data_IF_452665709700
#
_entry.id   IF_452665709700
#
_cell.length_a   1.000
_cell.length_b   1.000
_cell.length_c   1.000
_cell.angle_alpha   90.00
_cell.angle_beta   90.00
_cell.angle_gamma   90.00
#
_symmetry.space_group_name_H-M   'P 1'
#
loop_
_entity.id
_entity.type
_entity.pdbx_description
1 polymer ?
#
# COMPACT_ATOMS: atom_id res chain seq x y z
N UNK A 1 -23.71 -41.79 -29.17
CA UNK A 1 -22.02 -41.60 -28.90
C UNK A 1 -22.25 -40.27 -27.60
N UNK A 2 -22.96 -40.42 -26.50
CA UNK A 2 -23.70 -39.28 -25.45
C UNK A 2 -21.89 -39.44 -24.70
N UNK A 3 -21.10 -38.03 -24.65
CA UNK A 3 -20.70 -37.22 -23.69
C UNK A 3 -20.82 -36.38 -22.46
N UNK A 4 -21.79 -37.46 -21.98
CA UNK A 4 -22.27 -37.01 -20.65
C UNK A 4 -21.65 -37.61 -19.25
N UNK A 5 -20.58 -38.49 -19.26
CA UNK A 5 -19.99 -39.12 -17.99
C UNK A 5 -18.90 -37.88 -17.14
N UNK A 6 -19.23 -37.90 -16.08
CA UNK A 6 -19.04 -38.04 -15.11
C UNK A 6 -17.14 -37.13 -15.13
N UNK A 7 -17.75 -36.05 -15.06
CA UNK A 7 -16.29 -34.98 -14.17
C UNK A 7 -16.91 -35.03 -12.59
N UNK A 8 -17.66 -35.75 -11.99
CA UNK A 8 -18.12 -35.65 -10.13
C UNK A 8 -16.44 -35.30 -9.55
N UNK A 9 -15.93 -34.79 -9.98
CA UNK A 9 -14.62 -34.05 -9.25
C UNK A 9 -15.22 -33.65 -7.51
N UNK A 10 -14.48 -34.83 -6.68
CA UNK A 10 -15.08 -34.55 -5.21
C UNK A 10 -14.84 -33.32 -4.82
N UNK A 11 -16.15 -32.02 -4.31
CA UNK A 11 -15.69 -30.91 -3.84
C UNK A 11 -14.86 -31.32 -2.51
N UNK A 12 -15.38 -31.96 -1.48
CA UNK A 12 -14.95 -32.62 -0.56
C UNK A 12 -13.10 -32.75 -0.71
N UNK A 13 -12.69 -32.97 -1.56
CA UNK A 13 -11.27 -33.37 -2.28
C UNK A 13 -10.71 -32.11 -2.48
N UNK A 14 -11.35 -30.88 -2.97
CA UNK A 14 -10.58 -29.70 -3.79
C UNK A 14 -10.91 -28.85 -3.15
N UNK A 15 -11.78 -28.75 -2.34
CA UNK A 15 -12.38 -27.62 -1.47
C UNK A 15 -10.85 -27.01 -0.41
N UNK A 16 -10.23 -28.28 -0.20
CA UNK A 16 -8.93 -28.23 1.34
C UNK A 16 -7.93 -27.52 0.66
N UNK A 17 -7.76 -28.74 -0.86
CA UNK A 17 -6.41 -27.94 -1.43
C UNK A 17 -6.15 -26.04 -2.10
N UNK A 18 -7.83 -25.96 -2.57
CA UNK A 18 -8.13 -24.69 -2.88
C UNK A 18 -8.10 -23.62 -2.03
N UNK A 19 -8.12 -23.95 -0.72
CA UNK A 19 -8.25 -23.07 0.58
C UNK A 19 -6.54 -22.90 1.30
N UNK A 20 -6.13 -24.01 1.02
CA UNK A 20 -4.27 -23.74 1.45
C UNK A 20 -3.75 -22.94 0.17
N UNK A 21 -4.15 -23.36 -1.20
CA UNK A 21 -3.76 -22.62 -1.99
C UNK A 21 -3.64 -20.97 -2.01
N UNK A 22 -5.13 -20.92 -1.54
CA UNK A 22 -5.47 -19.48 -1.06
C UNK A 22 -5.01 -18.48 -0.07
N UNK A 23 -4.68 -19.32 0.95
CA UNK A 23 -3.63 -19.37 2.30
C UNK A 23 -2.48 -18.35 1.64
N UNK A 24 -1.72 -19.66 1.29
CA UNK A 24 -0.54 -19.64 0.10
C UNK A 24 -0.85 -18.19 -0.70
N UNK A 25 -1.32 -17.96 -1.08
CA UNK A 25 -1.56 -16.78 -2.34
C UNK A 25 -1.39 -15.43 -1.34
N UNK A 26 -2.45 -15.57 0.12
CA UNK A 26 -2.70 -14.27 0.93
C UNK A 26 -0.97 -13.67 1.56
N UNK A 27 -0.91 -15.25 2.17
CA UNK A 27 0.68 -15.19 2.70
C UNK A 27 1.82 -14.85 1.27
N UNK A 28 1.84 -14.73 0.36
CA UNK A 28 2.19 -14.00 -0.87
C UNK A 28 1.57 -12.57 -1.27
N UNK A 29 0.95 -12.71 -1.46
CA UNK A 29 0.40 -11.15 -1.21
C UNK A 29 0.50 -10.18 -0.47
N UNK A 30 0.43 -11.37 1.25
CA UNK A 30 1.58 -10.15 1.95
C UNK A 30 2.89 -9.47 2.54
N UNK A 31 3.77 -10.82 1.86
CA UNK A 31 4.87 -10.66 1.66
C UNK A 31 5.60 -9.68 0.04
N UNK A 32 4.40 -9.62 -0.91
CA UNK A 32 4.72 -8.68 -2.15
C UNK A 32 4.42 -7.61 -1.78
N UNK A 33 3.65 -7.23 -0.66
CA UNK A 33 2.72 -5.92 -0.75
C UNK A 33 3.15 -5.29 0.63
N UNK A 34 4.05 -6.01 1.31
CA UNK A 34 4.66 -6.23 2.77
C UNK A 34 3.45 -5.61 3.47
N UNK A 35 2.35 -6.65 3.79
CA UNK A 35 1.21 -6.93 4.40
C UNK A 35 -0.19 -5.76 4.65
N UNK A 36 -0.14 -5.05 3.69
CA UNK A 36 -1.29 -4.25 3.51
C UNK A 36 -2.85 -4.51 3.39
N UNK A 37 -3.22 -4.86 4.39
CA UNK A 37 -4.65 -5.53 3.99
C UNK A 37 -5.56 -4.30 3.94
N UNK A 38 -5.68 -3.87 3.18
CA UNK A 38 -7.17 -3.22 3.19
C UNK A 38 -7.36 -1.86 1.52
N UNK A 39 -6.35 -1.41 1.37
CA UNK A 39 -6.45 -0.88 0.29
C UNK A 39 -5.16 -0.34 -1.10
N UNK A 40 -5.46 -0.50 -2.53
CA UNK A 40 -4.75 -0.34 -3.16
C UNK A 40 -4.05 0.81 -3.56
N UNK A 41 -2.83 0.73 -2.86
CA UNK A 41 -1.84 2.07 -2.67
C UNK A 41 -2.42 2.45 -4.47
N UNK A 42 -2.14 3.77 -4.49
CA UNK A 42 -1.94 4.46 -5.75
C UNK A 42 -1.02 3.95 -7.11
N UNK A 43 0.01 3.73 -6.56
CA UNK A 43 1.39 3.08 -6.76
C UNK A 43 0.78 1.65 -8.00
N UNK A 44 -0.09 1.22 -6.85
CA UNK A 44 -0.18 0.00 -7.65
C UNK A 44 -0.85 -0.49 -8.41
N UNK A 45 -1.24 0.36 -10.11
CA UNK A 45 -2.14 0.00 -10.93
C UNK A 45 -1.48 -0.45 -11.77
N UNK A 46 -0.12 -0.26 -11.97
CA UNK A 46 1.47 -1.07 -12.40
C UNK A 46 1.70 -2.19 -11.93
N UNK A 47 1.34 -2.89 -10.81
CA UNK A 47 1.67 -4.30 -10.17
C UNK A 47 0.79 -5.05 -10.32
N UNK A 48 -0.20 -5.11 -10.25
CA UNK A 48 -1.39 -6.08 -10.36
C UNK A 48 -1.50 -7.03 -11.95
N UNK A 49 -0.47 -6.26 -12.80
CA UNK A 49 -0.48 -7.33 -14.31
C UNK A 49 1.25 -8.00 -13.64
N UNK A 50 2.06 -7.87 -12.54
CA UNK A 50 3.55 -8.74 -12.27
C UNK A 50 2.53 -10.16 -11.37
N UNK A 51 1.58 -9.42 -10.23
CA UNK A 51 0.93 -10.22 -9.37
C UNK A 51 0.37 -11.54 -10.23
N UNK A 52 -0.25 -11.33 -11.39
CA UNK A 52 -0.90 -12.64 -12.60
C UNK A 52 -0.23 -12.96 -13.22
N UNK A 53 0.98 -12.29 -13.41
CA UNK A 53 1.65 -12.61 -14.54
C UNK A 53 2.73 -14.27 -13.06
N UNK A 54 2.87 -13.79 -12.21
CA UNK A 54 3.76 -14.53 -11.37
C UNK A 54 2.91 -15.70 -11.04
N UNK A 55 1.82 -15.58 -10.52
CA UNK A 55 0.43 -16.25 -10.47
C UNK A 55 0.93 -17.47 -11.28
N UNK A 56 0.47 -17.43 -12.37
CA UNK A 56 0.55 -17.93 -13.78
C UNK A 56 1.40 -18.61 -13.99
N UNK A 57 2.66 -17.84 -13.50
CA UNK A 57 4.24 -18.63 -13.79
C UNK A 57 3.95 -19.54 -12.38
N UNK A 58 3.94 -19.39 -11.46
CA UNK A 58 3.53 -20.47 -10.26
C UNK A 58 2.88 -21.80 -10.45
N UNK A 59 1.57 -21.38 -10.97
CA UNK A 59 1.09 -22.84 -11.68
C UNK A 59 1.45 -23.42 -12.59
N UNK A 60 2.43 -23.04 -13.43
CA UNK A 60 2.82 -23.26 -14.74
C UNK A 60 3.55 -24.14 -14.18
N UNK A 61 4.95 -23.99 -13.45
CA UNK A 61 6.30 -24.59 -12.98
C UNK A 61 5.85 -25.57 -11.46
N UNK A 62 6.63 -26.63 -11.78
CA UNK A 62 6.68 -27.23 -10.10
C UNK A 62 7.64 -26.58 -9.20
N UNK A 63 7.24 -26.77 -7.72
CA UNK A 63 8.38 -26.18 -6.87
C UNK A 63 9.75 -27.79 -7.45
N UNK A 64 9.65 -28.42 -7.39
CA UNK A 64 11.19 -29.44 -7.69
C UNK A 64 12.11 -28.57 -9.11
N UNK A 65 10.62 -28.47 -10.21
CA UNK A 65 11.76 -27.82 -10.77
C UNK A 65 12.40 -26.34 -10.86
N UNK A 66 11.56 -25.79 -10.11
CA UNK A 66 11.67 -24.25 -9.57
C UNK A 66 13.02 -24.28 -8.88
N UNK A 67 12.92 -24.58 -8.38
CA UNK A 67 13.92 -25.39 -6.92
C UNK A 67 15.50 -25.97 -8.24
N UNK A 68 15.27 -27.27 -9.01
CA UNK A 68 16.50 -27.38 -10.14
C UNK A 68 16.89 -26.39 -10.32
N UNK A 69 16.63 -25.13 -11.28
CA UNK A 69 16.81 -24.47 -11.51
C UNK A 69 17.37 -23.35 -11.07
N UNK A 70 16.88 -22.54 -9.61
CA UNK A 70 17.57 -22.34 -8.55
C UNK A 70 18.61 -23.10 -8.30
N UNK A 71 19.13 -24.27 -8.53
CA UNK A 71 20.32 -24.73 -7.66
C UNK A 71 21.43 -24.79 -9.25
N UNK A 72 20.68 -24.44 -9.95
CA UNK A 72 21.71 -24.09 -12.04
C UNK A 72 22.15 -23.13 -11.71
N UNK A 73 21.96 -21.97 -10.86
CA UNK A 73 22.09 -20.52 -10.85
C UNK A 73 21.69 -19.73 -11.44
N UNK A 74 20.20 -19.74 -11.97
CA UNK A 74 18.77 -19.09 -12.58
C UNK A 74 18.65 -17.91 -10.90
N UNK A 75 19.04 -16.60 -11.80
CA UNK A 75 18.41 -15.57 -10.75
C UNK A 75 17.02 -15.18 -10.44
N UNK A 76 16.51 -15.78 -11.52
CA UNK A 76 14.89 -15.28 -11.51
C UNK A 76 14.18 -16.85 -10.60
N UNK A 77 14.65 -18.17 -10.75
CA UNK A 77 14.25 -19.36 -10.00
C UNK A 77 14.95 -18.97 -9.15
N UNK A 78 15.59 -18.48 -8.42
CA UNK A 78 16.33 -18.65 -7.13
C UNK A 78 15.53 -17.55 -6.75
N UNK A 79 14.81 -16.53 -6.82
CA UNK A 79 13.82 -16.15 -6.45
C UNK A 79 12.33 -16.31 -6.33
N UNK A 80 12.15 -16.87 -7.39
CA UNK A 80 10.92 -17.87 -7.23
C UNK A 80 10.91 -18.73 -5.73
N UNK A 81 12.00 -19.47 -6.33
CA UNK A 81 12.13 -20.56 -5.12
C UNK A 81 12.21 -20.14 -3.61
N UNK A 82 12.82 -18.83 -3.37
CA UNK A 82 12.53 -18.29 -2.19
C UNK A 82 11.50 -17.92 -1.37
N UNK A 83 10.69 -17.39 -2.62
CA UNK A 83 9.41 -17.18 -2.07
C UNK A 83 8.45 -18.45 -2.16
N UNK A 84 8.40 -19.58 -2.66
CA UNK A 84 7.87 -20.46 -2.85
C UNK A 84 7.77 -21.11 -1.04
N UNK A 85 9.49 -21.29 -1.08
CA UNK A 85 9.91 -21.70 -0.02
C UNK A 85 9.36 -20.91 1.58
N UNK A 86 9.37 -19.64 1.83
CA UNK A 86 8.64 -18.47 2.39
C UNK A 86 7.09 -18.49 2.79
N UNK A 87 6.47 -19.17 1.24
CA UNK A 87 5.42 -19.56 1.49
C UNK A 87 4.72 -20.82 1.86
N UNK A 88 5.26 -21.88 1.76
CA UNK A 88 5.18 -22.70 2.11
C UNK A 88 4.25 -23.94 0.93
N UNK A 89 4.74 -23.38 -0.40
CA UNK A 89 4.24 -23.73 -1.78
C UNK A 89 4.74 -25.03 -1.48
N UNK A 90 4.06 -25.76 -2.11
CA UNK A 90 4.34 -27.07 -2.17
C UNK A 90 5.79 -27.87 -1.59
N UNK A 91 5.48 -27.22 -0.51
CA UNK A 91 6.49 -27.83 0.61
C UNK A 91 5.83 -28.15 2.01
N UNK A 92 6.43 -28.86 2.88
CA UNK A 92 5.83 -29.67 4.09
C UNK A 92 5.02 -28.62 4.83
N UNK A 93 5.91 -27.34 5.06
CA UNK A 93 5.67 -26.04 5.49
C UNK A 93 6.10 -24.96 5.16
N UNK A 94 6.18 -23.97 5.68
CA UNK A 94 6.91 -22.69 5.26
C UNK A 94 8.44 -22.64 5.77
N UNK A 95 9.49 -22.45 5.28
CA UNK A 95 10.73 -22.58 5.58
C UNK A 95 11.71 -21.21 5.42
N UNK A 96 11.29 -20.45 6.25
CA UNK A 96 12.27 -19.11 6.53
C UNK A 96 13.69 -19.17 6.12
N UNK A 97 14.01 -20.14 6.74
CA UNK A 97 15.82 -20.80 6.51
C UNK A 97 16.03 -20.55 4.72
N UNK A 98 15.15 -21.30 4.34
CA UNK A 98 15.32 -21.57 3.11
C UNK A 98 15.14 -20.54 1.94
N UNK A 99 14.44 -19.67 2.24
CA UNK A 99 13.79 -18.89 1.48
C UNK A 99 15.38 -17.56 1.66
N UNK A 100 16.10 -16.96 3.34
CA UNK A 100 16.60 -16.16 3.50
C UNK A 100 17.73 -16.90 2.31
N UNK A 101 18.39 -18.29 2.48
CA UNK A 101 19.13 -18.64 2.03
C UNK A 101 19.50 -18.69 0.42
N UNK A 102 18.02 -18.60 -0.33
CA UNK A 102 17.89 -18.72 -1.63
C UNK A 102 18.38 -17.02 -2.12
N UNK A 103 17.89 -15.96 -1.54
CA UNK A 103 17.87 -14.67 -1.34
C UNK A 103 19.34 -14.40 -1.18
N UNK A 104 20.14 -14.75 -0.27
CA UNK A 104 21.61 -14.57 0.41
C UNK A 104 22.19 -15.19 -1.58
N UNK A 105 21.98 -16.31 -1.69
CA UNK A 105 22.90 -16.75 -2.99
C UNK A 105 22.15 -15.98 -3.75
N UNK A 106 20.87 -15.33 -4.27
CA UNK A 106 20.85 -14.19 -5.16
C UNK A 106 21.75 -13.06 -5.14
N UNK A 107 22.09 -12.47 -4.16
CA UNK A 107 23.04 -11.34 -3.53
C UNK A 107 24.36 -11.87 -4.20
N UNK A 108 25.09 -12.75 -4.18
CA UNK A 108 26.45 -13.47 -4.39
C UNK A 108 26.39 -13.96 -6.10
N UNK A 109 25.09 -14.23 -6.87
CA UNK A 109 25.33 -14.51 -7.90
C UNK A 109 25.31 -13.97 -8.73
N UNK A 110 26.91 -14.27 -9.65
CA UNK A 110 27.47 -13.47 -11.07
C UNK A 110 26.30 -12.98 -11.81
N UNK A 111 25.11 -13.81 -12.28
CA UNK A 111 24.29 -13.07 -13.47
C UNK A 111 22.83 -13.00 -12.81
N UNK A 112 23.17 -12.07 -11.30
CA UNK A 112 22.37 -11.23 -10.82
C UNK A 112 22.82 -9.98 -11.19
N UNK A 113 21.48 -9.77 -12.07
CA UNK A 113 20.76 -8.01 -12.39
C UNK A 113 20.84 -7.23 -10.73
N UNK A 114 21.07 -6.03 -11.38
CA UNK A 114 20.42 -5.09 -10.01
C UNK A 114 19.30 -4.71 -9.89
N UNK A 115 18.33 -5.33 -10.47
CA UNK A 115 17.08 -5.63 -10.44
C UNK A 115 16.60 -6.65 -9.47
N UNK A 116 17.11 -7.76 -9.49
CA UNK A 116 17.44 -8.82 -8.60
C UNK A 116 18.13 -8.42 -7.20
N UNK A 117 18.93 -8.33 -7.10
CA UNK A 117 19.91 -7.71 -5.77
C UNK A 117 18.74 -6.58 -5.26
N UNK A 118 18.30 -5.32 -5.67
CA UNK A 118 17.16 -4.48 -5.04
C UNK A 118 16.10 -5.90 -4.02
N UNK A 119 15.33 -6.23 -5.23
CA UNK A 119 14.12 -7.41 -4.77
C UNK A 119 15.47 -8.12 -3.37
N UNK A 120 16.36 -9.13 -3.70
CA UNK A 120 16.71 -9.76 -2.80
C UNK A 120 16.91 -9.11 -1.41
N UNK A 121 17.64 -7.92 -1.31
CA UNK A 121 17.46 -6.76 -0.37
C UNK A 121 16.21 -6.36 0.24
N UNK A 122 15.20 -6.08 -0.29
CA UNK A 122 14.25 -5.96 -0.02
C UNK A 122 12.97 -7.03 0.68
N UNK A 123 13.03 -7.86 -0.01
CA UNK A 123 12.93 -9.43 0.95
C UNK A 123 13.68 -9.49 2.07
N UNK A 124 14.84 -9.66 2.40
CA UNK A 124 16.06 -9.89 3.48
C UNK A 124 15.21 -8.98 4.75
N UNK A 125 14.74 -7.88 4.56
CA UNK A 125 14.32 -7.13 5.65
C UNK A 125 13.59 -8.00 6.57
N UNK A 126 12.62 -8.46 6.00
CA UNK A 126 11.34 -9.21 6.71
C UNK A 126 11.93 -10.67 7.79
N UNK A 127 13.30 -10.92 7.18
CA UNK A 127 13.77 -12.17 7.67
C UNK A 127 15.01 -11.57 9.08
N UNK A 128 14.90 -10.39 8.96
CA UNK A 128 15.68 -9.19 10.53
C UNK A 128 14.87 -9.78 11.79
N UNK A 129 13.36 -10.09 11.50
CA UNK A 129 12.77 -9.81 12.65
C UNK A 129 11.95 -8.69 12.90
N UNK A 130 12.49 -7.53 12.22
CA UNK A 130 12.65 -5.75 12.64
C UNK A 130 10.87 -5.39 12.53
N UNK A 131 10.32 -6.36 11.32
CA UNK A 131 8.94 -5.78 10.51
C UNK A 131 7.98 -6.71 10.64
N UNK A 132 8.01 -7.70 11.86
CA UNK A 132 6.92 -9.03 11.82
C UNK A 132 5.82 -8.44 12.55
N UNK A 133 6.21 -7.22 13.48
CA UNK A 133 5.16 -7.47 14.46
C UNK A 133 4.66 -5.34 14.62
N UNK A 134 3.69 -5.21 14.54
CA UNK A 134 3.05 -3.91 14.28
C UNK A 134 2.52 -3.69 15.89
N UNK A 135 3.07 -4.97 17.02
CA UNK A 135 2.18 -5.10 18.63
C UNK A 135 3.00 -5.44 19.43
N UNK A 136 4.02 -5.48 19.07
CA UNK A 136 5.36 -5.88 20.11
C UNK A 136 6.40 -5.01 19.96
N UNK A 137 6.92 -4.06 20.18
CA UNK A 137 8.22 -3.42 20.64
C UNK A 137 8.31 -3.81 21.96
N UNK A 138 8.74 -5.15 22.00
CA UNK A 138 9.68 -5.71 23.27
C UNK A 138 11.12 -5.45 22.89
N UNK A 139 11.62 -5.10 24.06
CA UNK A 139 13.04 -4.47 23.95
C UNK A 139 13.98 -5.78 23.60
N UNK A 140 14.13 -6.97 22.65
CA UNK A 140 13.98 -8.03 22.17
C UNK A 140 14.85 -8.30 20.84
N UNK A 141 14.58 -7.40 20.01
CA UNK A 141 15.27 -7.19 18.94
C UNK A 141 16.57 -6.62 18.79
N UNK A 142 17.73 -7.14 18.61
CA UNK A 142 19.11 -6.95 18.98
C UNK A 142 19.55 -6.03 18.35
N UNK A 143 19.97 -4.87 18.74
CA UNK A 143 20.39 -3.70 17.35
C UNK A 143 21.33 -4.35 16.52
N UNK A 144 21.66 -5.35 15.99
CA UNK A 144 22.45 -6.14 15.24
C UNK A 144 21.34 -6.27 14.27
N UNK A 145 20.01 -6.97 14.39
CA UNK A 145 18.78 -7.06 13.68
C UNK A 145 18.25 -5.75 12.37
N UNK A 146 18.25 -4.58 13.90
CA UNK A 146 17.81 -3.39 12.95
C UNK A 146 19.18 -2.57 12.02
N UNK A 147 20.71 -2.70 12.47
CA UNK A 147 21.67 -2.59 11.21
C UNK A 147 21.50 -3.16 10.45
N UNK A 148 20.88 -4.64 10.57
CA UNK A 148 20.64 -5.24 9.11
C UNK A 148 20.14 -5.21 8.40
N UNK A 149 18.76 -4.83 9.34
CA UNK A 149 17.61 -4.17 8.22
C UNK A 149 18.21 -2.77 7.67
N UNK A 150 18.24 -2.09 8.26
CA UNK A 150 18.79 -0.93 7.78
C UNK A 150 20.25 -1.00 6.35
N UNK A 151 20.76 -2.08 6.51
CA UNK A 151 21.76 -2.20 5.25
C UNK A 151 20.97 -2.43 4.28
N UNK A 152 20.13 -3.93 4.35
CA UNK A 152 19.65 -4.09 3.48
C UNK A 152 18.30 -3.04 2.64
N UNK A 153 18.05 -2.24 3.63
CA UNK A 153 17.32 -1.09 3.12
C UNK A 153 17.96 -0.20 2.02
N UNK A 154 19.12 0.49 2.80
CA UNK A 154 20.01 0.88 2.01
C UNK A 154 20.49 0.53 0.56
N UNK A 155 20.88 -1.09 0.49
CA UNK A 155 21.52 -1.16 -0.91
C UNK A 155 20.32 -1.87 -1.94
N UNK A 156 18.81 -1.75 -0.96
CA UNK A 156 17.65 -2.01 -2.00
C UNK A 156 17.13 -0.85 -2.39
N UNK A 157 17.57 0.74 -1.60
CA UNK A 157 17.08 2.01 -2.24
C UNK A 157 18.14 2.15 -3.36
N UNK A 158 19.44 1.89 -3.06
CA UNK A 158 20.27 1.95 -4.27
C UNK A 158 20.38 1.57 -5.19
N UNK A 159 19.52 -0.18 -5.41
CA UNK A 159 19.47 -1.00 -6.62
C UNK A 159 17.89 -0.15 -7.57
N UNK A 160 17.55 1.33 -6.63
CA UNK A 160 16.27 1.53 -7.46
C UNK A 160 15.13 0.60 -6.53
N UNK A 161 15.01 -0.08 -5.64
CA UNK A 161 13.87 -0.53 -5.02
C UNK A 161 13.85 0.07 -3.60
N UNK A 162 13.70 1.27 -3.64
CA UNK A 162 13.37 2.34 -2.61
C UNK A 162 11.59 2.27 -2.39
N UNK A 163 10.86 2.43 -3.36
CA UNK A 163 9.59 2.14 -3.14
C UNK A 163 8.97 0.75 -2.80
N UNK A 164 9.99 -0.56 -2.90
CA UNK A 164 9.34 -1.54 -2.02
C UNK A 164 8.70 -1.65 -0.71
N UNK A 165 7.11 -2.53 -0.11
CA UNK A 165 6.80 -2.05 0.70
C UNK A 165 7.75 -2.16 2.24
N UNK A 166 8.38 -3.17 1.82
CA UNK A 166 9.00 -3.63 3.25
C UNK A 166 10.58 -2.40 3.58
N UNK A 167 10.43 -1.60 2.58
CA UNK A 167 11.86 -0.66 2.72
C UNK A 167 10.89 0.58 2.94
N UNK A 168 9.22 0.85 3.13
CA UNK A 168 8.86 1.84 3.20
C UNK A 168 8.74 1.48 4.88
N UNK A 169 8.01 0.17 5.08
CA UNK A 169 7.52 0.26 6.29
C UNK A 169 8.30 0.11 7.29
N UNK A 170 9.82 -0.35 7.05
CA UNK A 170 11.32 -0.22 8.03
C UNK A 170 11.39 1.29 8.27
N UNK A 171 11.08 2.29 6.87
CA UNK A 171 11.60 3.86 6.75
C UNK A 171 10.18 4.05 8.29
N UNK A 172 8.88 3.64 7.98
CA UNK A 172 8.04 4.10 9.63
C UNK A 172 8.24 4.21 11.09
N UNK A 173 8.99 2.57 10.93
CA UNK A 173 9.67 1.64 11.99
C UNK A 173 10.83 2.95 12.22
N UNK A 174 11.94 2.99 11.52
CA UNK A 174 13.27 3.77 11.58
C UNK A 174 12.84 5.24 11.80
N UNK A 175 11.55 5.77 11.67
CA UNK A 175 11.57 7.75 11.70
C UNK A 175 11.85 7.82 12.67
N UNK A 176 11.28 7.42 14.09
CA UNK A 176 11.52 8.01 15.02
C UNK A 176 12.68 7.76 15.95
N UNK A 177 13.89 6.86 15.40
CA UNK A 177 15.33 6.86 15.82
C UNK A 177 16.24 7.42 14.78
N UNK A 178 15.89 8.13 13.42
CA UNK A 178 16.41 8.98 12.47
C UNK A 178 16.79 10.53 13.28
N UNK A 179 15.68 10.77 14.06
CA UNK A 179 15.14 12.10 14.72
C UNK A 179 15.49 12.00 16.23
N UNK A 180 16.03 10.98 17.41
CA UNK A 180 16.06 11.16 18.37
C UNK A 180 17.73 10.77 18.53
N UNK A 181 17.89 9.74 19.98
CA UNK A 181 19.47 9.61 20.34
C UNK A 181 20.32 8.43 19.45
N UNK A 182 19.47 8.20 18.77
CA UNK A 182 20.31 7.31 17.10
C UNK A 182 20.66 7.79 15.98
N UNK A 183 20.56 9.43 16.01
CA UNK A 183 20.56 10.23 14.31
C UNK A 183 21.96 9.90 13.98
N UNK A 184 23.02 9.66 14.58
CA UNK A 184 24.59 9.34 13.86
C UNK A 184 23.96 8.29 13.00
N UNK A 185 23.41 7.09 13.73
CA UNK A 185 23.81 6.15 13.15
C UNK A 185 22.66 5.37 11.95
N UNK A 186 21.28 6.19 12.37
CA UNK A 186 20.61 5.48 11.48
C UNK A 186 20.41 6.87 10.21
N UNK A 187 21.06 7.82 10.51
CA UNK A 187 20.86 8.61 9.35
C UNK A 187 22.25 8.59 8.02
N UNK A 188 23.02 7.50 8.53
CA UNK A 188 23.79 7.33 6.97
C UNK A 188 23.65 6.45 6.02
N UNK A 189 22.31 6.48 6.00
CA UNK A 189 21.43 5.36 5.07
C UNK A 189 20.61 6.45 4.29
N UNK A 190 21.93 7.14 3.22
CA UNK A 190 21.23 8.05 2.95
C UNK A 190 20.35 7.70 1.50
N UNK A 191 20.39 7.05 0.93
CA UNK A 191 19.37 6.54 -0.25
C UNK A 191 18.26 5.76 0.13
N UNK A 192 17.59 4.85 1.44
CA UNK A 192 16.68 4.90 2.10
C UNK A 192 16.19 6.06 2.96
N UNK A 193 16.83 6.90 2.92
CA UNK A 193 15.73 8.19 3.60
C UNK A 193 15.38 8.58 2.37
N UNK A 194 16.21 9.14 1.31
CA UNK A 194 15.43 10.04 0.23
C UNK A 194 14.31 9.06 -0.47
N UNK A 195 14.47 7.86 -0.41
CA UNK A 195 13.08 7.08 -0.87
C UNK A 195 12.37 7.07 0.05
N UNK A 196 11.93 6.92 1.69
CA UNK A 196 10.97 7.07 2.46
C UNK A 196 10.21 8.69 2.59
N UNK A 197 11.30 9.78 2.14
CA UNK A 197 11.17 11.01 2.09
C UNK A 197 10.65 11.33 1.12
N UNK A 198 10.66 11.10 -0.12
CA UNK A 198 10.01 11.01 -1.37
C UNK A 198 8.41 10.35 -1.21
N UNK A 199 8.26 9.06 -0.46
CA UNK A 199 6.97 8.86 -0.13
C UNK A 199 6.46 9.61 0.71
N UNK A 200 6.98 10.04 1.48
CA UNK A 200 5.67 10.70 2.66
C UNK A 200 5.82 12.02 1.91
N UNK A 201 6.53 12.72 1.00
CA UNK A 201 6.33 13.51 0.22
C UNK A 201 5.06 13.76 -0.64
N UNK A 202 5.12 12.66 -1.39
CA UNK A 202 3.72 12.21 -2.09
C UNK A 202 2.93 11.59 -1.28
N UNK A 203 3.13 10.89 -0.66
CA UNK A 203 1.57 10.38 -0.18
C UNK A 203 1.12 12.07 0.71
N UNK A 204 1.56 12.62 1.15
CA UNK A 204 1.09 13.87 1.57
C UNK A 204 0.03 14.93 0.66
N UNK A 205 1.11 15.01 -0.68
CA UNK A 205 0.65 16.07 -1.52
C UNK A 205 -0.89 15.02 -2.14
N UNK A 206 -0.93 13.64 -2.09
CA UNK A 206 -1.93 13.36 -2.50
C UNK A 206 -2.96 13.44 -1.19
N UNK A 207 -2.78 13.65 -0.40
CA UNK A 207 -3.72 13.93 0.90
C UNK A 207 -4.43 15.40 1.05
N UNK A 208 -2.98 16.09 0.24
CA UNK A 208 -3.76 17.89 -0.14
C UNK A 208 -4.42 17.74 -0.99
N UNK A 209 -4.18 17.15 -1.83
CA UNK A 209 -5.11 17.68 -3.32
C UNK A 209 -6.26 16.40 -3.00
N UNK A 210 -6.99 15.90 -2.38
CA UNK A 210 -7.76 14.90 -1.97
C UNK A 210 -8.63 15.88 -1.02
N UNK A 211 -7.84 16.83 0.24
CA UNK A 211 -8.95 17.63 1.02
C UNK A 211 -8.84 18.99 -0.22
N UNK A 212 -8.79 19.10 -0.89
CA UNK A 212 -8.63 20.24 -1.82
C UNK A 212 -9.98 20.12 -2.47
N UNK A 213 -9.91 19.12 -3.25
CA UNK A 213 -10.91 18.47 -3.81
C UNK A 213 -12.18 18.78 -2.90
N UNK A 214 -12.23 18.03 -1.92
CA UNK A 214 -13.15 18.03 -0.70
C UNK A 214 -13.51 19.71 -0.30
N UNK A 215 -12.91 20.20 0.27
CA UNK A 215 -12.86 21.74 0.09
C UNK A 215 -13.68 22.47 -0.82
N UNK A 216 -13.47 21.84 -2.21
CA UNK A 216 -13.89 22.74 -3.57
C UNK A 216 -15.39 22.31 -3.49
N UNK A 217 -15.76 20.73 -3.22
CA UNK A 217 -17.14 20.11 -3.46
C UNK A 217 -17.47 19.51 -2.08
N UNK A 218 -17.91 20.40 -1.05
CA UNK A 218 -17.84 20.00 0.36
C UNK A 218 -19.30 19.03 0.05
N UNK A 219 -20.10 19.56 -0.15
CA UNK A 219 -21.57 19.29 -0.20
C UNK A 219 -21.59 17.78 -0.77
N UNK A 220 -20.59 16.78 -2.05
CA UNK A 220 -20.19 15.75 -2.58
C UNK A 220 -19.78 14.74 -1.41
N UNK A 221 -19.51 15.23 0.09
CA UNK A 221 -18.70 14.15 1.07
C UNK A 221 -19.61 14.32 2.41
N UNK A 222 -20.47 15.66 2.64
CA UNK A 222 -21.09 15.75 3.57
C UNK A 222 -23.02 15.25 3.64
N UNK A 223 -23.59 14.75 4.42
CA UNK A 223 -25.06 14.50 4.30
C UNK A 223 -25.60 15.97 4.60
N UNK A 224 -26.84 16.40 3.64
CA UNK A 224 -26.92 17.62 3.29
C UNK A 224 -28.47 17.92 4.97
N UNK A 225 -28.31 16.96 5.34
CA UNK A 225 -29.70 16.38 6.42
C UNK A 225 -29.12 18.05 7.80
N UNK A 226 -30.05 18.44 7.90
CA UNK A 226 -29.57 19.45 9.20
C UNK A 226 -29.46 18.35 10.10
N UNK A 227 -28.25 19.09 11.37
CA UNK A 227 -27.84 17.97 12.47
C UNK A 227 -26.89 16.69 12.20
N UNK A 228 -27.08 16.19 10.76
CA UNK A 228 -26.37 14.72 10.78
C UNK A 228 -25.28 14.77 11.08
N UNK A 229 -24.32 16.16 10.08
CA UNK A 229 -23.10 15.81 10.45
C UNK A 229 -21.95 14.97 9.53
N UNK A 230 -22.76 13.97 8.82
CA UNK A 230 -21.67 12.67 8.71
C UNK A 230 -21.12 13.14 7.30
N UNK A 231 -19.57 12.55 7.29
CA UNK A 231 -19.07 13.04 6.25
C UNK A 231 -18.58 12.08 5.65
N UNK A 232 -18.53 11.54 4.64
CA UNK A 232 -18.07 10.32 3.86
C UNK A 232 -16.74 10.22 3.55
N UNK A 233 -16.12 9.30 3.58
CA UNK A 233 -14.63 9.18 3.00
C UNK A 233 -14.48 9.12 1.76
N UNK A 234 -15.91 8.58 1.02
CA UNK A 234 -15.91 8.82 -0.73
C UNK A 234 -17.29 9.18 -0.86
N UNK A 235 -17.71 10.14 -1.81
CA UNK A 235 -18.85 10.99 -2.26
C UNK A 235 -20.12 9.90 -2.60
N UNK A 236 -19.19 8.33 -3.27
CA UNK A 236 -19.78 7.13 -3.12
C UNK A 236 -20.53 6.74 -2.47
N UNK A 237 -20.49 6.83 -0.92
CA UNK A 237 -21.29 6.34 0.14
C UNK A 237 -22.44 7.22 0.45
N UNK A 238 -22.70 8.45 0.22
CA UNK A 238 -24.07 8.98 0.23
C UNK A 238 -24.87 9.02 -0.95
N UNK A 239 -26.46 8.80 -0.70
CA UNK A 239 -27.23 8.66 -1.87
C UNK A 239 -27.46 10.33 -2.50
N UNK A 240 -27.68 10.17 -3.78
CA UNK A 240 -28.08 11.48 -4.16
C UNK A 240 -29.51 12.04 -4.38
N UNK A 241 -30.24 13.07 -4.05
CA UNK A 241 -31.54 13.00 -4.44
C UNK A 241 -31.57 13.18 -5.47
N UNK A 242 -32.64 11.92 -6.07
CA UNK A 242 -33.51 11.24 -6.90
C UNK A 242 -34.16 12.05 -8.34
N UNK A 243 -33.94 13.67 -7.64
CA UNK A 243 -35.05 14.73 -8.69
C UNK A 243 -34.18 15.47 -9.18
N UNK A 244 -34.98 15.84 -10.68
CA UNK A 244 -34.46 16.99 -11.12
C UNK A 244 -33.20 17.84 -11.29
N UNK A 245 -32.55 18.21 -9.99
CA UNK A 245 -31.81 19.52 -9.33
C UNK A 245 -30.77 19.24 -10.59
N UNK A 246 -30.17 19.88 -10.83
CA UNK A 246 -28.69 20.00 -11.17
C UNK A 246 -27.57 19.11 -10.13
N UNK A 247 -27.12 18.58 -11.11
CA UNK A 247 -25.96 17.64 -10.62
C UNK A 247 -24.54 18.54 -9.60
N UNK A 248 -24.87 19.44 -9.74
CA UNK A 248 -23.57 20.31 -8.95
C UNK A 248 -24.12 20.66 -7.69
N UNK A 249 -25.51 20.69 -7.76
CA UNK A 249 -25.90 21.25 -6.32
C UNK A 249 -27.00 20.23 -5.51
N UNK A 250 -27.00 18.91 -6.56
CA UNK A 250 -28.26 17.68 -5.98
C UNK A 250 -27.34 17.27 -4.64
N UNK A 251 -28.20 17.17 -3.27
CA UNK A 251 -27.62 17.20 -2.52
C UNK A 251 -27.53 15.94 -1.84
N UNK A 252 -26.78 15.35 -1.13
CA UNK A 252 -26.71 13.94 -0.87
C UNK A 252 -27.00 13.67 0.66
N UNK A 253 -27.20 12.37 0.51
CA UNK A 253 -27.76 11.88 2.24
C UNK A 253 -27.27 10.42 2.65
N UNK A 254 -27.16 10.54 3.88
CA UNK A 254 -26.44 9.02 3.81
C UNK A 254 -27.83 8.06 4.53
N UNK A 255 -29.05 8.55 4.56
CA UNK A 255 -29.94 7.51 4.74
C UNK A 255 -31.25 8.44 3.76
N UNK A 256 -32.36 7.83 3.96
CA UNK A 256 -33.60 8.17 3.40
C UNK A 256 -33.97 8.78 4.28
N UNK A 257 -34.24 8.54 6.02
CA UNK A 257 -34.82 9.57 6.69
C UNK A 257 -34.14 10.84 6.72
N UNK A 258 -32.56 11.02 6.43
CA UNK A 258 -31.89 12.24 6.36
C UNK A 258 -32.91 12.81 5.01
N UNK A 259 -32.91 12.07 4.09
CA UNK A 259 -33.53 12.86 2.73
C UNK A 259 -34.83 13.53 3.17
N UNK A 260 -35.73 12.72 3.84
CA UNK A 260 -37.10 13.40 4.38
C UNK A 260 -36.69 14.55 5.15
N UNK A 261 -35.82 14.18 5.99
CA UNK A 261 -35.91 15.60 6.74
C UNK A 261 -35.18 16.65 6.32
N UNK A 262 -34.38 17.07 5.25
CA UNK A 262 -34.33 18.17 4.51
C UNK A 262 -35.21 18.25 3.44
N UNK A 263 -35.92 17.36 3.41
CA UNK A 263 -37.03 17.96 2.10
C UNK A 263 -37.80 19.00 2.04
N UNK A 264 -38.06 19.72 3.06
CA UNK A 264 -38.78 21.00 3.08
C UNK A 264 -37.96 21.96 2.94
N UNK A 265 -36.42 21.86 2.98
CA UNK A 265 -35.75 22.63 2.19
C UNK A 265 -35.47 22.63 1.05
N UNK A 266 -34.97 21.62 0.60
CA UNK A 266 -34.50 21.00 -1.15
C UNK A 266 -35.66 21.49 -1.51
N UNK A 267 -36.92 21.12 -1.40
CA UNK A 267 -37.70 20.92 -2.22
C UNK A 267 -37.88 21.81 -3.34
N UNK A 268 -38.05 23.56 -2.61
CA UNK A 268 -37.75 24.27 -3.63
C UNK A 268 -36.95 24.43 -4.69
N UNK A 269 -35.63 24.26 -4.81
CA UNK A 269 -34.46 23.99 -5.18
C UNK A 269 -34.37 22.65 -5.80
N UNK A 270 -35.45 22.21 -6.04
CA UNK A 270 -35.34 20.42 -6.73
C UNK A 270 -36.38 20.92 -7.98
N UNK A 271 -36.10 21.39 -8.64
CA UNK A 271 -36.83 21.53 -10.14
C UNK A 271 -35.76 21.97 -11.26
N UNK A 272 -35.52 21.54 -12.85
CA UNK A 272 -34.92 22.01 -13.67
C UNK A 272 -34.33 23.43 -13.87
N UNK A 273 -33.19 23.88 -13.82
CA UNK A 273 -33.45 24.71 -14.33
C UNK A 273 -33.16 25.99 -13.38
N UNK A 274 -33.23 25.92 -12.20
CA UNK A 274 -33.50 26.98 -11.22
C UNK A 274 -32.43 27.22 -10.75
N UNK A 275 -31.35 27.19 -10.93
CA UNK A 275 -29.81 27.50 -10.43
C UNK A 275 -28.83 28.17 -11.16
N UNK A 276 -29.18 28.02 -12.87
CA UNK A 276 -28.36 28.53 -13.59
C UNK A 276 -28.43 29.98 -13.74
N UNK A 277 -29.13 31.11 -13.17
CA UNK A 277 -29.55 31.95 -13.40
C UNK A 277 -29.22 32.77 -11.94
N UNK A 278 -29.19 32.50 -10.80
CA UNK A 278 -28.20 33.21 -9.74
C UNK A 278 -27.15 33.11 -8.80
N UNK A 279 -26.48 32.17 -9.21
CA UNK A 279 -25.17 31.91 -8.96
C UNK A 279 -24.22 31.32 -9.70
N UNK A 280 -23.65 32.08 -11.30
CA UNK A 280 -22.87 32.06 -11.66
C UNK A 280 -21.83 31.44 -10.36
N UNK A 281 -21.18 30.31 -10.53
CA UNK A 281 -19.79 29.61 -9.64
C UNK A 281 -19.26 30.56 -10.29
N UNK A 282 -18.66 31.22 -9.13
CA UNK A 282 -17.13 31.96 -9.46
C UNK A 282 -16.29 31.36 -10.03
N UNK A 283 -16.06 30.82 -11.51
CA UNK A 283 -15.18 30.69 -12.26
C UNK A 283 -13.93 30.64 -11.35
N UNK A 284 -13.05 30.02 -10.85
CA UNK A 284 -12.44 30.78 -10.03
C UNK A 284 -11.23 31.12 -10.52
N UNK A 285 -11.16 32.06 -11.03
CA UNK A 285 -10.01 33.00 -11.64
C UNK A 285 -9.11 32.42 -10.33
N UNK A 286 -8.12 31.55 -11.30
CA UNK A 286 -7.12 30.74 -10.25
C UNK A 286 -6.22 31.93 -10.04
N UNK A 287 -6.57 32.15 -8.71
CA UNK A 287 -5.78 32.80 -7.87
C UNK A 287 -4.65 32.76 -8.16
N UNK A 288 -3.75 33.62 -8.57
CA UNK A 288 -2.29 33.31 -8.56
C UNK A 288 -2.10 33.47 -7.33
N UNK A 289 -1.82 32.31 -6.54
CA UNK A 289 -1.33 32.47 -5.25
C UNK A 289 -0.52 33.30 -4.83
N UNK A 290 -0.70 34.26 -4.61
CA UNK A 290 0.42 35.46 -3.95
C UNK A 290 1.78 34.66 -3.15
N UNK A 291 2.66 34.82 -4.15
CA UNK A 291 3.88 34.59 -3.38
C UNK A 291 4.50 34.44 -1.97
N UNK A 292 3.46 35.90 -1.73
CA UNK A 292 3.77 36.43 -0.02
C UNK A 292 3.56 35.92 0.81
N UNK A 293 2.74 34.86 0.61
CA UNK A 293 2.35 34.02 1.77
C UNK A 293 3.27 32.99 2.18
N UNK A 294 4.05 33.02 2.67
CA UNK A 294 5.54 32.36 3.30
C UNK A 294 4.91 32.02 4.33
N UNK A 295 4.64 30.94 4.37
CA UNK A 295 4.33 29.69 5.83
C UNK A 295 4.87 29.62 6.35
N UNK A 296 5.28 30.30 7.96
CA UNK A 296 6.22 30.37 8.33
C UNK A 296 6.52 29.18 9.05
N UNK A 297 7.18 28.54 8.13
CA UNK A 297 7.92 27.32 8.87
C UNK A 297 8.47 27.50 10.39
N UNK A 298 7.30 27.36 11.41
CA UNK A 298 7.72 27.06 12.99
C UNK A 298 9.24 26.21 13.31
N UNK A 299 9.74 26.48 12.89
CA UNK A 299 11.05 25.68 13.41
C UNK A 299 11.05 25.17 14.99
N UNK A 300 10.66 23.67 15.13
CA UNK A 300 10.72 23.46 16.60
C UNK A 300 12.41 23.69 16.82
N UNK A 301 12.26 24.49 17.78
CA UNK A 301 14.37 24.33 18.17
C UNK A 301 13.86 23.89 19.05
N UNK A 302 14.86 22.71 19.03
CA UNK A 302 15.10 21.83 20.00
C UNK A 302 15.88 22.31 20.71
N UNK A 303 15.53 22.87 22.14
CA UNK A 303 16.50 23.03 23.16
C UNK A 303 17.69 22.40 23.84
N UNK A 304 18.80 22.14 23.40
CA UNK A 304 19.99 22.09 23.82
C UNK A 304 19.68 22.43 25.28
N UNK A 305 19.83 21.10 26.28
CA UNK A 305 20.18 21.05 27.58
C UNK A 305 21.56 21.52 27.93
N UNK A 306 21.98 22.40 28.75
CA UNK A 306 23.29 22.85 29.01
C UNK A 306 23.83 21.41 29.63
N UNK A 307 25.03 20.65 29.60
CA UNK A 307 26.11 20.27 30.25
C UNK A 307 27.31 20.54 30.07
#
# INVERSE_FOLDING_TARGET
MDLDEDLDLNQEEVLPKLNEELESVFRLTVILSGGCPGGRPPWAKDHTEPLNLWIQKVCTMSTAECHQLANSGDPEMMHDFALRAAAGIELPSPNSLLAERYWNLLLHNPKSTTYHLGIAHAQLILFTGVVIEEGYAGPSSRMDDFMRAGIHAEAAAQAGHGRAPNVLKLGKIFQAYRYGQHKAVFGQWTCFWAAVDGWVAEKQAALDKDSAKRAERSSRYKCAAPECGLEASTGKLLRTCGGKCEDAYKPRYCTKKCQVADWKNHKPLCKPGLQAANTKPSRSTRFAMDPSIQVQRHDLAIGGAPG
#
